data_IF_887273526405
#
_entry.id   IF_887273526405
#
_cell.length_a   1.000
_cell.length_b   1.000
_cell.length_c   1.000
_cell.angle_alpha   90.00
_cell.angle_beta   90.00
_cell.angle_gamma   90.00
#
_symmetry.space_group_name_H-M   'P 1'
#
loop_
_entity.id
_entity.type
_entity.pdbx_description
1 polymer ?
#
# COMPACT_ATOMS: atom_id res chain seq x y z
N UNK A 1 15.46 82.54 -0.22
CA UNK A 1 14.25 81.94 -0.42
C UNK A 1 14.22 80.48 -1.30
N UNK A 2 14.37 79.59 -0.64
CA UNK A 2 14.86 78.25 -1.24
C UNK A 2 13.65 77.31 -2.20
N UNK A 3 13.62 77.29 -3.26
CA UNK A 3 12.23 76.38 -3.78
C UNK A 3 13.19 75.06 -3.88
N UNK A 4 12.21 74.41 -2.94
CA UNK A 4 12.44 72.92 -2.74
C UNK A 4 11.83 72.23 -4.17
N UNK A 5 12.89 71.70 -5.18
CA UNK A 5 12.77 71.50 -6.38
C UNK A 5 12.26 69.97 -5.79
N UNK A 6 10.68 69.64 -5.83
CA UNK A 6 10.34 67.90 -5.84
C UNK A 6 10.61 67.38 -6.66
N UNK A 7 11.07 66.32 -6.25
CA UNK A 7 11.98 65.32 -7.45
C UNK A 7 10.71 64.09 -7.80
N UNK A 8 9.85 64.58 -8.26
CA UNK A 8 8.79 63.10 -9.11
C UNK A 8 9.92 61.99 -9.17
N UNK A 9 9.29 60.82 -8.45
CA UNK A 9 9.66 59.87 -9.06
C UNK A 9 9.75 58.79 -10.35
N UNK A 10 10.81 58.41 -10.79
CA UNK A 10 11.17 57.94 -11.78
C UNK A 10 10.28 57.21 -12.43
N UNK A 11 9.41 57.15 -12.86
CA UNK A 11 8.31 56.43 -13.71
C UNK A 11 8.23 55.07 -14.46
N UNK A 12 10.15 55.40 -14.90
CA UNK A 12 10.29 54.46 -16.05
C UNK A 12 10.22 53.11 -15.50
N UNK A 13 10.72 52.61 -14.45
CA UNK A 13 10.81 51.17 -14.06
C UNK A 13 9.28 50.87 -13.91
N UNK A 14 8.35 51.50 -13.56
CA UNK A 14 6.72 51.28 -13.54
C UNK A 14 6.48 50.68 -14.53
N UNK A 15 6.60 51.56 -15.84
CA UNK A 15 6.21 51.48 -17.07
C UNK A 15 6.81 49.86 -17.67
N UNK A 16 7.69 50.17 -17.60
CA UNK A 16 8.58 48.61 -18.00
C UNK A 16 7.77 47.11 -17.54
N UNK A 17 7.53 47.63 -16.23
CA UNK A 17 7.05 46.56 -15.48
C UNK A 17 5.28 46.34 -16.00
N UNK A 18 5.21 47.45 -16.24
CA UNK A 18 3.40 47.72 -16.85
C UNK A 18 3.22 47.04 -18.55
N UNK A 19 4.65 47.49 -19.06
CA UNK A 19 4.71 46.83 -20.47
C UNK A 19 4.83 45.49 -20.78
N UNK A 20 5.44 44.74 -19.72
CA UNK A 20 6.03 43.50 -19.74
C UNK A 20 4.30 43.17 -19.14
N UNK A 21 3.71 43.54 -18.35
CA UNK A 21 2.46 42.29 -17.90
C UNK A 21 0.91 43.10 -18.75
N UNK A 22 1.49 43.89 -19.15
CA UNK A 22 0.13 44.47 -20.41
C UNK A 22 0.63 44.26 -21.38
N UNK A 23 1.61 43.34 -22.23
CA UNK A 23 1.86 42.74 -23.16
C UNK A 23 0.94 41.46 -23.75
N UNK A 24 -0.04 42.50 -24.36
CA UNK A 24 -1.01 41.36 -25.12
C UNK A 24 -0.56 40.55 -25.84
N UNK A 25 -0.21 39.28 -25.28
CA UNK A 25 0.35 38.31 -26.48
C UNK A 25 -1.17 38.18 -27.03
N UNK A 26 -1.27 38.63 -28.60
CA UNK A 26 -2.12 38.30 -29.31
C UNK A 26 -2.20 36.32 -29.42
N UNK A 27 -3.66 35.78 -28.51
CA UNK A 27 -3.75 34.31 -28.47
C UNK A 27 -3.59 33.52 -29.77
N UNK A 28 -2.46 33.04 -29.47
CA UNK A 28 -2.32 32.15 -31.20
C UNK A 28 -3.21 31.62 -31.14
N UNK A 29 -4.26 31.60 -32.26
CA UNK A 29 -4.74 30.69 -32.58
C UNK A 29 -5.14 29.33 -32.04
N UNK A 30 -5.65 29.30 -30.99
CA UNK A 30 -5.68 27.80 -30.09
C UNK A 30 -5.80 26.47 -30.78
N UNK A 31 -6.14 26.52 -32.14
CA UNK A 31 -6.39 25.17 -33.01
C UNK A 31 -8.09 24.16 -32.52
N UNK A 32 -8.43 23.71 -32.94
CA UNK A 32 -10.10 22.93 -32.57
C UNK A 32 -9.88 22.49 -31.07
N UNK A 33 -10.27 22.67 -30.35
CA UNK A 33 -10.61 22.44 -28.95
C UNK A 33 -11.65 21.13 -29.06
N UNK A 34 -10.86 20.17 -29.10
CA UNK A 34 -11.96 18.47 -28.76
C UNK A 34 -12.93 18.30 -27.67
N UNK A 35 -13.96 18.68 -27.60
CA UNK A 35 -14.70 18.46 -26.49
C UNK A 35 -15.81 17.90 -26.69
N UNK A 36 -16.91 17.05 -25.44
CA UNK A 36 -17.98 16.50 -25.31
C UNK A 36 -18.75 17.43 -24.40
N UNK A 37 -19.99 17.01 -24.79
CA UNK A 37 -20.80 17.37 -23.47
C UNK A 37 -20.78 15.95 -22.24
N UNK A 38 -21.42 16.68 -21.44
CA UNK A 38 -21.71 15.27 -20.23
C UNK A 38 -23.54 15.15 -20.94
N UNK A 39 -23.56 14.41 -21.10
CA UNK A 39 -25.06 13.24 -21.22
C UNK A 39 -25.88 13.22 -19.80
N UNK A 40 -25.27 12.14 -19.30
CA UNK A 40 -26.08 11.73 -18.03
C UNK A 40 -24.91 12.07 -16.81
N UNK A 41 -25.29 11.85 -15.58
CA UNK A 41 -24.72 12.37 -14.12
C UNK A 41 -25.26 11.41 -13.52
N UNK A 42 -24.15 9.97 -13.01
CA UNK A 42 -24.31 8.84 -12.12
C UNK A 42 -24.00 10.01 -10.77
N UNK A 43 -24.37 8.67 -9.37
CA UNK A 43 -23.08 8.61 -8.58
C UNK A 43 -21.51 8.93 -8.45
N UNK A 44 -21.48 8.16 -9.45
CA UNK A 44 -20.05 7.31 -8.95
C UNK A 44 -19.37 7.79 -10.21
N UNK A 45 -19.94 7.96 -11.86
CA UNK A 45 -19.94 8.14 -13.05
C UNK A 45 -20.32 8.73 -13.80
N UNK A 46 -20.37 9.43 -14.79
CA UNK A 46 -20.66 10.50 -15.77
C UNK A 46 -20.80 9.68 -17.03
N UNK A 47 -21.59 10.14 -18.04
CA UNK A 47 -21.92 9.23 -19.50
C UNK A 47 -21.23 10.67 -20.27
N UNK A 48 -20.25 10.86 -21.14
CA UNK A 48 -19.95 11.94 -22.02
C UNK A 48 -19.94 11.42 -23.57
N UNK A 49 -20.44 12.30 -24.51
CA UNK A 49 -20.55 12.36 -25.77
C UNK A 49 -18.80 12.57 -26.29
N UNK A 50 -18.06 11.64 -25.94
CA UNK A 50 -16.31 11.93 -26.52
C UNK A 50 -15.88 10.39 -27.22
N UNK A 51 -16.68 11.26 -28.77
CA UNK A 51 -15.66 9.68 -29.41
C UNK A 51 -14.25 9.64 -29.45
N UNK A 52 -13.65 8.66 -29.86
CA UNK A 52 -12.02 8.38 -30.03
C UNK A 52 -11.23 8.79 -29.15
N UNK A 53 -11.61 8.71 -27.67
CA UNK A 53 -10.96 8.31 -26.41
C UNK A 53 -10.23 7.25 -26.21
N UNK A 54 -9.29 7.05 -25.40
CA UNK A 54 -8.68 5.76 -24.56
C UNK A 54 -9.19 5.17 -23.31
N UNK A 55 -9.64 4.15 -23.28
CA UNK A 55 -9.65 3.45 -22.36
C UNK A 55 -7.99 3.73 -21.18
N UNK A 56 -8.64 4.71 -19.82
CA UNK A 56 -7.85 4.80 -18.48
C UNK A 56 -7.24 6.46 -19.17
N UNK A 57 -7.49 7.28 -20.47
CA UNK A 57 -7.39 8.42 -20.51
C UNK A 57 -7.79 8.86 -19.38
N UNK A 58 -7.59 10.52 -19.38
CA UNK A 58 -7.65 11.45 -18.59
C UNK A 58 -8.27 12.08 -19.44
N UNK A 59 -9.44 12.70 -18.79
CA UNK A 59 -10.46 14.08 -19.26
C UNK A 59 -10.72 15.08 -18.05
N UNK A 60 -10.29 16.55 -18.65
CA UNK A 60 -11.05 17.49 -17.81
C UNK A 60 -12.31 17.94 -18.09
N UNK A 61 -13.55 18.25 -16.46
CA UNK A 61 -14.50 19.18 -16.60
C UNK A 61 -14.34 19.89 -16.24
N UNK A 62 -14.83 21.11 -17.08
CA UNK A 62 -14.88 22.53 -16.70
C UNK A 62 -16.09 23.02 -16.59
N UNK A 63 -15.95 23.89 -15.87
CA UNK A 63 -14.91 25.21 -15.54
C UNK A 63 -14.08 24.65 -14.84
N UNK A 64 -14.53 23.60 -13.94
CA UNK A 64 -13.73 23.53 -12.44
C UNK A 64 -12.45 22.80 -12.21
N UNK A 65 -12.46 21.89 -13.90
CA UNK A 65 -11.22 21.31 -14.37
C UNK A 65 -10.88 20.04 -13.20
N UNK A 66 -12.15 19.47 -13.18
CA UNK A 66 -11.76 18.46 -12.49
C UNK A 66 -11.62 17.17 -13.06
N UNK A 67 -10.53 16.44 -12.63
CA UNK A 67 -10.11 15.42 -13.25
C UNK A 67 -10.87 14.13 -13.25
N UNK A 68 -10.99 13.03 -14.46
CA UNK A 68 -11.85 12.45 -14.41
C UNK A 68 -11.12 11.44 -15.37
N UNK A 69 -11.36 10.00 -15.39
CA UNK A 69 -10.94 8.68 -16.19
C UNK A 69 -11.45 7.96 -16.70
N UNK A 70 -11.65 7.63 -18.02
CA UNK A 70 -12.44 6.77 -18.89
C UNK A 70 -12.22 5.44 -18.46
N UNK A 71 -13.44 5.12 -18.11
CA UNK A 71 -13.72 3.43 -17.28
C UNK A 71 -14.20 2.61 -18.37
N UNK A 72 -14.80 3.31 -19.07
CA UNK A 72 -15.59 1.95 -19.99
C UNK A 72 -16.04 3.26 -21.81
N UNK A 73 -15.86 2.28 -22.42
CA UNK A 73 -16.35 2.99 -23.96
C UNK A 73 -17.61 2.31 -24.78
N UNK A 74 -18.03 3.22 -24.98
CA UNK A 74 -19.16 2.47 -26.12
C UNK A 74 -19.99 3.30 -27.04
N UNK A 75 -19.47 2.66 -28.23
CA UNK A 75 -19.33 3.10 -29.89
C UNK A 75 -18.51 5.20 -29.49
N UNK A 76 -19.65 6.03 -29.46
CA UNK A 76 -18.96 7.12 -29.69
C UNK A 76 -18.93 7.98 -28.21
N UNK A 77 -19.82 7.10 -27.27
CA UNK A 77 -19.82 7.83 -26.21
C UNK A 77 -18.72 6.97 -25.07
N UNK A 78 -18.81 7.64 -23.70
CA UNK A 78 -17.36 7.04 -22.74
C UNK A 78 -17.80 7.49 -21.20
N UNK A 79 -17.61 6.28 -20.08
CA UNK A 79 -17.88 6.24 -18.74
C UNK A 79 -17.14 7.02 -18.32
N UNK A 80 -16.61 7.71 -17.58
CA UNK A 80 -16.04 8.69 -16.99
C UNK A 80 -15.88 8.49 -15.29
N UNK A 81 -14.95 8.33 -14.53
CA UNK A 81 -14.99 8.42 -13.26
C UNK A 81 -14.42 9.42 -12.30
N UNK A 82 -15.48 10.62 -12.01
CA UNK A 82 -14.55 11.76 -11.72
C UNK A 82 -13.44 11.81 -10.40
N UNK A 83 -11.99 11.80 -10.33
CA UNK A 83 -11.38 12.35 -8.80
C UNK A 83 -12.31 13.35 -8.16
N UNK A 84 -13.11 13.50 -8.09
CA UNK A 84 -14.35 14.75 -7.18
C UNK A 84 -15.46 13.39 -7.05
N UNK A 85 -16.09 14.36 -6.14
CA UNK A 85 -17.80 13.96 -6.11
C UNK A 85 -18.44 14.41 -7.73
N UNK A 86 -19.31 13.79 -7.61
CA UNK A 86 -19.95 14.17 -8.87
C UNK A 86 -21.30 15.21 -8.52
N UNK A 87 -21.76 15.94 -7.11
CA UNK A 87 -22.20 16.94 -6.91
C UNK A 87 -21.51 17.98 -7.39
N UNK A 88 -22.95 18.80 -8.32
CA UNK A 88 -22.62 20.11 -9.13
C UNK A 88 -22.64 19.91 -10.19
N UNK A 89 -22.29 18.60 -10.94
CA UNK A 89 -22.22 18.26 -12.24
C UNK A 89 -23.44 18.33 -13.34
N UNK A 90 -23.85 18.97 -13.94
CA UNK A 90 -25.03 18.40 -15.04
C UNK A 90 -24.85 18.20 -16.40
N UNK A 91 -25.86 17.91 -17.13
CA UNK A 91 -25.89 17.47 -18.27
C UNK A 91 -25.62 18.56 -19.46
N UNK A 92 -24.86 18.73 -19.94
CA UNK A 92 -24.50 19.47 -20.90
C UNK A 92 -22.69 20.37 -20.69
N UNK A 93 -22.43 19.81 -19.45
CA UNK A 93 -21.00 20.35 -18.99
C UNK A 93 -20.41 19.96 -19.98
N UNK A 94 -18.93 20.92 -20.23
CA UNK A 94 -18.15 20.35 -20.86
C UNK A 94 -16.80 19.61 -20.56
N UNK A 95 -16.68 18.69 -21.36
CA UNK A 95 -15.52 18.01 -21.20
C UNK A 95 -14.30 17.47 -22.15
N UNK A 96 -13.11 17.94 -21.79
CA UNK A 96 -11.92 17.74 -22.79
C UNK A 96 -11.05 16.00 -22.25
N UNK A 97 -10.58 15.80 -23.47
CA UNK A 97 -9.97 14.78 -22.85
C UNK A 97 -8.69 15.11 -23.12
N UNK A 98 -7.18 14.76 -22.01
CA UNK A 98 -6.32 15.47 -21.95
C UNK A 98 -5.01 14.06 -22.89
N UNK A 99 -5.50 13.24 -24.21
CA UNK A 99 -4.59 12.03 -24.27
C UNK A 99 -3.49 11.53 -23.79
N UNK A 100 -3.88 11.63 -22.39
CA UNK A 100 -2.33 10.75 -21.95
C UNK A 100 -3.51 10.38 -20.07
N UNK A 101 -2.76 8.62 -20.46
CA UNK A 101 -3.41 8.39 -18.77
C UNK A 101 -2.58 9.15 -17.38
N UNK A 102 -3.19 8.49 -16.37
CA UNK A 102 -2.66 8.98 -15.01
C UNK A 102 -1.34 9.23 -14.75
N UNK A 103 -0.48 10.31 -14.28
CA UNK A 103 1.00 9.65 -14.43
C UNK A 103 1.27 10.62 -12.85
N UNK A 104 2.24 9.85 -12.53
CA UNK A 104 2.47 10.40 -10.86
C UNK A 104 3.83 11.39 -10.95
N UNK A 105 3.92 12.48 -10.38
CA UNK A 105 5.63 12.90 -9.95
C UNK A 105 6.62 12.20 -9.54
N UNK A 106 7.63 11.90 -9.73
CA UNK A 106 8.48 10.99 -8.69
C UNK A 106 9.77 11.35 -8.90
N UNK A 107 10.86 11.66 -7.50
CA UNK A 107 11.99 11.70 -7.23
C UNK A 107 12.18 11.44 -5.84
N UNK A 108 13.54 11.70 -5.60
CA UNK A 108 14.22 11.28 -4.39
C UNK A 108 13.96 12.14 -3.49
N UNK A 109 13.21 13.40 -3.48
CA UNK A 109 12.41 14.22 -2.57
C UNK A 109 11.06 13.88 -2.31
N UNK A 110 10.57 12.99 -2.50
CA UNK A 110 9.31 12.06 -1.81
C UNK A 110 9.83 11.39 -0.80
N UNK A 111 10.97 11.34 -0.65
CA UNK A 111 11.49 10.37 0.64
C UNK A 111 10.33 11.27 2.12
N UNK A 112 10.21 11.44 2.97
CA UNK A 112 9.36 11.63 3.95
C UNK A 112 7.99 12.62 3.46
N UNK A 113 7.49 12.45 2.35
CA UNK A 113 6.80 13.28 2.00
C UNK A 113 5.09 12.43 2.16
N UNK A 114 3.95 13.06 2.44
CA UNK A 114 2.89 12.59 2.23
C UNK A 114 2.00 13.20 1.22
N UNK A 115 1.44 11.96 0.60
CA UNK A 115 0.82 12.74 -0.88
C UNK A 115 -0.41 12.20 -1.07
N UNK A 116 -1.68 12.34 -1.37
CA UNK A 116 -2.96 11.87 -2.03
C UNK A 116 -2.56 10.88 -2.73
N UNK A 117 -3.88 10.05 -3.06
CA UNK A 117 -4.06 9.38 -3.91
C UNK A 117 -3.51 9.22 -5.89
N UNK A 118 -3.59 10.59 -5.88
CA UNK A 118 -2.90 11.59 -7.15
C UNK A 118 -1.49 11.27 -7.61
N UNK A 119 -0.54 11.36 -6.47
CA UNK A 119 0.52 11.76 -5.97
C UNK A 119 1.05 13.01 -5.88
N UNK A 120 0.01 13.51 -5.34
CA UNK A 120 0.36 15.40 -5.29
C UNK A 120 0.34 15.41 -3.71
N UNK A 121 1.13 16.67 -3.32
CA UNK A 121 1.69 16.41 -1.75
C UNK A 121 0.77 17.44 -1.08
N UNK A 122 -0.18 16.56 0.33
CA UNK A 122 -0.90 16.83 1.39
C UNK A 122 -0.16 17.14 2.41
N UNK A 123 1.18 17.44 2.38
CA UNK A 123 1.86 17.86 3.71
C UNK A 123 2.35 19.55 3.43
N UNK A 124 2.56 19.86 4.45
CA UNK A 124 3.37 21.42 3.88
C UNK A 124 5.07 21.47 3.23
N UNK A 125 5.35 20.47 3.36
CA UNK A 125 6.51 20.33 2.63
C UNK A 125 7.25 21.10 1.30
N UNK A 126 8.19 20.94 0.41
CA UNK A 126 8.69 21.90 -0.18
C UNK A 126 7.89 21.36 -1.55
N UNK A 127 8.09 21.77 -2.91
CA UNK A 127 7.95 21.65 -3.83
C UNK A 127 8.53 20.17 -4.41
N UNK A 128 8.06 19.18 -5.45
CA UNK A 128 8.60 18.04 -5.66
C UNK A 128 9.15 18.46 -7.15
N UNK A 129 10.48 17.59 -7.62
CA UNK A 129 10.40 17.37 -8.47
C UNK A 129 9.61 16.79 -9.89
N UNK A 130 9.73 16.86 -11.00
CA UNK A 130 9.44 16.98 -12.23
C UNK A 130 9.08 15.66 -13.33
N UNK A 131 10.02 14.62 -12.80
CA UNK A 131 9.93 13.53 -13.64
C UNK A 131 8.62 12.66 -13.52
N UNK A 132 7.74 12.54 -14.32
CA UNK A 132 7.01 11.69 -14.38
C UNK A 132 6.73 10.55 -15.00
N UNK A 133 6.34 9.37 -14.05
CA UNK A 133 5.60 8.12 -14.55
C UNK A 133 4.09 7.36 -14.46
N UNK A 134 4.03 6.71 -15.36
CA UNK A 134 2.97 6.31 -15.88
C UNK A 134 2.22 5.77 -14.33
N UNK A 135 1.10 5.52 -13.98
CA UNK A 135 0.65 4.31 -13.40
C UNK A 135 0.53 2.69 -13.83
N UNK A 136 0.11 3.12 -15.31
CA UNK A 136 0.13 2.11 -15.88
C UNK A 136 1.50 1.06 -16.43
N UNK A 137 2.64 0.66 -14.99
CA UNK A 137 3.67 0.08 -15.43
C UNK A 137 3.72 -1.61 -16.06
N UNK A 138 4.69 -2.40 -16.83
CA UNK A 138 4.45 -3.44 -16.92
C UNK A 138 5.24 -3.81 -16.04
N UNK A 139 5.43 -5.00 -14.82
CA UNK A 139 5.63 -5.54 -14.50
C UNK A 139 7.60 -6.29 -14.42
N UNK A 140 8.21 -6.14 -14.08
CA UNK A 140 9.76 -6.66 -14.07
C UNK A 140 9.60 -7.42 -15.10
N UNK A 141 10.71 -8.29 -16.24
CA UNK A 141 10.76 -8.90 -17.40
C UNK A 141 11.16 -10.36 -16.47
N UNK A 142 9.91 -11.21 -16.55
CA UNK A 142 10.55 -12.44 -16.06
C UNK A 142 12.06 -13.00 -15.65
N UNK A 143 12.17 -12.75 -17.14
CA UNK A 143 13.88 -13.35 -17.59
C UNK A 143 15.43 -12.36 -16.71
N UNK A 144 14.97 -11.28 -16.29
CA UNK A 144 15.56 -10.34 -15.95
C UNK A 144 15.19 -10.33 -14.03
N UNK A 145 14.93 -10.96 -13.63
CA UNK A 145 14.41 -11.01 -12.08
C UNK A 145 15.42 -11.38 -11.16
N UNK A 146 15.90 -10.91 -10.90
CA UNK A 146 17.26 -12.12 -9.50
C UNK A 146 16.06 -12.99 -8.85
N UNK A 147 16.53 -14.10 -8.53
CA UNK A 147 15.57 -14.70 -7.94
C UNK A 147 16.18 -14.45 -6.03
N UNK A 148 14.98 -14.62 -5.45
CA UNK A 148 15.21 -14.30 -4.08
C UNK A 148 16.13 -15.02 -2.94
N UNK A 149 17.11 -14.36 -2.52
CA UNK A 149 18.36 -15.14 -2.08
C UNK A 149 18.47 -14.69 -0.73
N UNK A 150 18.26 -13.52 -0.35
CA UNK A 150 18.55 -12.72 0.67
C UNK A 150 17.66 -12.59 1.22
N UNK A 151 17.64 -12.52 2.70
CA UNK A 151 16.37 -12.56 4.10
C UNK A 151 16.64 -10.93 4.57
N UNK A 152 14.93 -9.98 4.10
CA UNK A 152 14.81 -9.11 4.75
C UNK A 152 14.56 -9.14 6.12
N UNK A 153 15.85 -8.53 7.03
CA UNK A 153 16.14 -8.62 8.49
C UNK A 153 14.56 -7.04 8.46
N UNK A 154 13.45 -7.70 9.43
CA UNK A 154 12.07 -6.84 9.80
C UNK A 154 12.40 -6.30 11.33
N UNK A 155 13.49 -6.90 11.45
CA UNK A 155 14.04 -6.59 13.69
C UNK A 155 12.84 -7.17 14.23
N UNK A 156 12.03 -7.63 13.52
CA UNK A 156 10.48 -8.32 14.75
C UNK A 156 10.80 -9.96 14.97
N UNK A 157 10.92 -10.55 15.97
CA UNK A 157 11.56 -11.77 16.26
C UNK A 157 10.81 -12.65 15.81
N UNK A 158 9.68 -12.79 15.70
CA UNK A 158 8.52 -14.09 15.07
C UNK A 158 8.42 -13.93 13.95
N UNK A 159 8.76 -12.73 12.78
CA UNK A 159 9.21 -12.96 11.04
C UNK A 159 10.25 -13.46 11.35
N UNK A 160 11.52 -12.35 11.58
CA UNK A 160 12.63 -12.87 11.26
C UNK A 160 13.29 -14.18 11.49
N UNK A 161 12.48 -14.92 12.65
CA UNK A 161 13.18 -16.40 13.01
C UNK A 161 12.43 -17.47 12.27
N UNK A 162 11.07 -17.17 12.52
CA UNK A 162 9.83 -18.06 11.83
C UNK A 162 9.17 -17.75 10.56
N UNK A 163 8.87 -16.93 10.51
CA UNK A 163 8.56 -16.48 9.09
C UNK A 163 9.18 -15.68 8.09
N UNK A 164 10.61 -15.84 7.73
CA UNK A 164 11.79 -14.90 7.25
C UNK A 164 11.15 -14.37 6.08
N UNK A 165 11.27 -13.17 5.95
CA UNK A 165 10.42 -12.74 4.38
C UNK A 165 11.91 -12.39 3.42
N UNK A 166 11.61 -12.75 2.45
CA UNK A 166 12.94 -12.52 1.38
C UNK A 166 12.95 -11.02 0.42
N UNK A 167 14.06 -10.62 0.51
CA UNK A 167 14.38 -9.47 -0.61
C UNK A 167 13.55 -9.57 -1.89
N UNK A 168 12.23 -8.44 -1.78
CA UNK A 168 11.64 -9.33 -3.70
C UNK A 168 9.98 -9.82 -3.07
N UNK A 169 10.22 -10.34 -1.75
CA UNK A 169 9.02 -11.53 -1.59
C UNK A 169 7.36 -10.33 -1.50
N UNK A 170 6.81 -10.79 -1.70
CA UNK A 170 5.16 -10.45 -1.70
C UNK A 170 4.68 -11.21 -0.36
N UNK A 171 4.30 -10.46 0.33
CA UNK A 171 3.56 -11.40 1.44
C UNK A 171 1.72 -10.55 1.99
N UNK A 172 0.90 -11.82 1.93
CA UNK A 172 -0.69 -11.32 2.73
C UNK A 172 -0.12 -11.12 3.84
N UNK A 173 -0.56 -9.84 4.71
CA UNK A 173 -0.87 -9.65 6.23
C UNK A 173 -2.93 -9.74 6.62
N UNK A 174 -3.01 -10.71 6.50
CA UNK A 174 -4.44 -10.94 7.16
C UNK A 174 -4.67 -11.15 8.76
N UNK A 175 -6.14 -9.75 9.09
CA UNK A 175 -6.11 -9.24 10.20
C UNK A 175 -7.71 -8.79 10.06
N UNK A 176 -7.97 -9.21 11.24
CA UNK A 176 -9.75 -8.71 11.61
C UNK A 176 -8.88 -7.22 12.53
N UNK A 177 -10.13 -6.69 12.10
CA UNK A 177 -9.89 -5.05 13.08
C UNK A 177 -9.75 -5.54 14.42
N UNK A 178 -8.83 -4.71 14.66
CA UNK A 178 -8.27 -4.35 16.71
C UNK A 178 -7.58 -5.56 16.88
N UNK A 179 -6.55 -6.52 16.05
CA UNK A 179 -5.90 -7.47 16.22
C UNK A 179 -3.75 -6.54 16.43
N UNK A 180 -4.18 -5.72 16.07
CA UNK A 180 -3.05 -5.04 15.84
C UNK A 180 -2.16 -4.85 14.83
N UNK A 181 -2.72 -4.64 13.55
CA UNK A 181 -2.37 -4.42 12.24
C UNK A 181 -1.36 -3.30 12.27
N UNK A 182 -2.35 -2.24 12.74
CA UNK A 182 -1.07 -0.88 12.31
C UNK A 182 0.18 -0.61 13.24
N UNK A 183 0.31 -1.09 14.15
CA UNK A 183 0.96 -1.79 15.09
C UNK A 183 2.78 -2.44 14.53
N UNK A 184 1.71 -3.58 13.93
CA UNK A 184 2.97 -4.37 13.21
C UNK A 184 3.39 -3.75 12.18
N UNK A 185 2.23 -2.34 11.18
CA UNK A 185 2.87 -2.06 10.22
C UNK A 185 3.69 -0.99 10.31
N UNK A 186 3.91 -0.33 11.39
CA UNK A 186 4.74 0.60 12.43
C UNK A 186 6.01 0.24 12.63
N UNK A 187 5.83 -1.23 13.27
CA UNK A 187 7.02 -2.31 13.70
C UNK A 187 7.92 -2.86 12.45
N UNK A 188 7.24 -2.84 11.32
CA UNK A 188 7.58 -2.67 10.56
C UNK A 188 8.57 -1.83 9.03
N UNK A 189 7.82 -0.77 9.43
CA UNK A 189 8.00 0.77 9.09
C UNK A 189 9.10 1.14 9.44
N UNK A 190 9.88 1.13 10.86
CA UNK A 190 10.63 1.31 11.76
C UNK A 190 12.06 0.14 12.35
N UNK A 191 11.66 -1.11 11.69
CA UNK A 191 12.54 -1.87 12.10
C UNK A 191 13.04 -2.61 11.05
N UNK A 192 12.65 -2.56 9.60
CA UNK A 192 12.84 -3.60 8.27
C UNK A 192 14.49 -2.71 7.93
N UNK A 193 15.58 -3.81 7.31
CA UNK A 193 16.45 -3.21 6.77
C UNK A 193 16.30 -2.82 5.03
N UNK A 194 15.96 -1.65 4.73
CA UNK A 194 15.30 -1.36 3.39
C UNK A 194 15.88 0.35 3.48
N UNK A 195 16.45 0.58 2.66
CA UNK A 195 16.92 1.79 1.99
C UNK A 195 15.31 2.77 2.05
N UNK A 196 14.25 2.56 1.30
CA UNK A 196 13.24 3.57 1.43
C UNK A 196 11.32 2.35 1.96
N UNK A 197 10.82 3.49 2.53
CA UNK A 197 9.95 3.24 3.14
C UNK A 197 8.65 3.17 1.62
N UNK A 198 7.65 2.60 1.61
CA UNK A 198 6.68 3.22 0.82
C UNK A 198 5.18 2.27 1.39
N UNK A 199 4.39 3.31 2.05
CA UNK A 199 3.29 2.94 2.82
C UNK A 199 2.13 3.48 1.83
N UNK A 200 0.97 2.74 1.60
CA UNK A 200 -0.22 3.28 1.07
C UNK A 200 -1.47 3.03 1.99
N UNK A 201 -1.70 3.88 2.78
CA UNK A 201 -3.01 4.11 3.40
C UNK A 201 -4.85 4.25 2.36
N UNK A 202 -5.26 3.03 2.56
CA UNK A 202 -6.41 3.34 1.09
C UNK A 202 -7.61 2.85 1.83
N UNK A 203 -8.34 3.73 2.07
CA UNK A 203 -9.98 3.45 2.33
C UNK A 203 -10.41 3.48 4.00
N UNK A 204 -9.14 3.87 4.86
CA UNK A 204 -8.98 4.06 6.17
C UNK A 204 -9.84 5.59 6.43
N UNK A 205 -10.05 6.01 7.69
CA UNK A 205 -10.62 6.99 8.52
C UNK A 205 -9.51 7.97 8.60
N UNK A 206 -9.70 9.24 8.51
CA UNK A 206 -8.53 10.05 8.66
C UNK A 206 -8.02 10.49 9.89
N UNK A 207 -8.60 10.17 10.79
CA UNK A 207 -8.34 9.97 12.23
C UNK A 207 -7.04 8.96 12.69
N UNK A 208 -7.87 7.76 12.21
CA UNK A 208 -7.14 6.78 12.18
C UNK A 208 -5.55 7.03 11.36
N UNK A 209 -5.54 7.45 9.75
CA UNK A 209 -4.63 8.08 9.54
C UNK A 209 -3.66 8.94 10.16
N UNK A 210 -4.03 10.04 10.61
CA UNK A 210 -3.41 11.07 11.60
C UNK A 210 -2.74 10.27 12.60
N UNK A 211 -3.58 9.56 13.79
CA UNK A 211 -3.07 8.52 14.99
C UNK A 211 -1.65 7.71 13.99
N UNK A 212 -1.88 7.06 13.14
CA UNK A 212 -0.71 6.29 12.52
C UNK A 212 0.26 7.35 12.12
N UNK A 213 0.19 8.29 11.38
CA UNK A 213 0.98 9.12 11.64
C UNK A 213 2.10 9.80 12.83
N UNK A 214 1.20 9.93 13.67
CA UNK A 214 1.89 10.85 14.72
C UNK A 214 1.99 9.77 15.75
N UNK A 215 1.73 8.59 15.94
CA UNK A 215 1.74 7.72 17.32
C UNK A 215 2.81 6.30 16.62
N UNK A 216 2.04 6.07 15.34
CA UNK A 216 2.83 4.91 15.62
C UNK A 216 3.83 4.77 14.34
N UNK A 217 3.97 5.78 13.40
CA UNK A 217 5.17 5.63 13.03
C UNK A 217 6.80 6.88 13.70
N UNK A 218 7.92 6.46 13.76
CA UNK A 218 8.48 6.68 14.83
C UNK A 218 8.81 8.14 14.05
N UNK A 219 9.90 8.95 14.04
CA UNK A 219 10.17 10.36 13.56
C UNK A 219 11.31 9.62 12.49
N UNK A 220 12.43 8.84 12.76
CA UNK A 220 12.85 8.47 12.06
C UNK A 220 12.47 7.32 10.72
N UNK A 221 11.82 6.56 10.82
CA UNK A 221 11.06 5.77 9.92
C UNK A 221 10.21 6.63 9.08
N UNK A 222 9.27 7.81 9.90
CA UNK A 222 8.40 8.95 8.73
C UNK A 222 9.88 9.69 7.74
N UNK A 223 11.12 9.58 8.35
CA UNK A 223 11.33 10.86 7.61
C UNK A 223 12.13 9.66 6.10
N UNK A 224 12.18 8.50 6.06
CA UNK A 224 12.55 7.33 4.93
C UNK A 224 11.27 6.48 4.19
N UNK A 225 9.92 6.92 4.60
CA UNK A 225 8.64 6.96 4.43
C UNK A 225 7.96 7.77 3.68
N UNK A 226 7.75 7.10 2.24
CA UNK A 226 6.71 7.85 1.53
C UNK A 226 5.37 7.71 1.71
N UNK A 227 4.34 8.40 2.23
CA UNK A 227 3.24 7.78 2.76
C UNK A 227 2.43 8.20 1.63
N UNK A 228 1.17 7.60 0.79
CA UNK A 228 0.13 8.20 -0.47
C UNK A 228 -1.23 7.89 0.53
N UNK A 229 -2.09 8.49 0.70
CA UNK A 229 -2.94 8.35 1.26
C UNK A 229 -4.41 8.37 0.48
N UNK A 230 -5.24 7.61 0.76
CA UNK A 230 -6.80 8.40 -0.21
C UNK A 230 -7.78 7.08 1.24
N UNK A 231 -8.48 8.28 2.02
CA UNK A 231 -9.06 7.86 3.16
C UNK A 231 -10.26 7.47 2.66
N UNK A 232 -11.82 6.91 3.14
CA UNK A 232 -12.62 6.50 2.85
C UNK A 232 -13.54 7.17 2.24
N UNK A 233 -13.55 8.63 2.51
CA UNK A 233 -14.19 9.65 2.02
C UNK A 233 -14.19 10.41 0.58
N UNK A 234 -12.79 9.79 0.13
CA UNK A 234 -12.49 9.67 -1.13
C UNK A 234 -13.15 9.31 -2.21
N UNK A 235 -13.08 9.86 -3.32
CA UNK A 235 -13.93 8.93 -4.74
C UNK A 235 -13.24 7.38 -4.41
N UNK A 236 -13.95 6.56 -5.20
CA UNK A 236 -13.54 5.22 -5.97
C UNK A 236 -12.26 5.18 -6.58
N UNK A 237 -12.17 5.71 -7.54
CA UNK A 237 -11.41 6.29 -8.55
C UNK A 237 -9.83 6.71 -7.37
N UNK A 238 -10.45 7.62 -7.12
CA UNK A 238 -8.65 7.88 -5.82
C UNK A 238 -8.26 6.84 -5.15
N UNK A 239 -9.56 5.87 -4.37
CA UNK A 239 -8.90 5.04 -3.53
C UNK A 239 -8.25 3.81 -3.96
N UNK A 240 -8.72 3.79 -5.79
CA UNK A 240 -8.14 2.65 -6.18
C UNK A 240 -6.62 3.13 -7.01
N UNK A 241 -6.56 4.37 -7.66
CA UNK A 241 -5.59 4.94 -8.41
C UNK A 241 -4.36 5.08 -7.07
N UNK A 242 -4.14 5.28 -5.96
CA UNK A 242 -3.63 5.46 -4.39
C UNK A 242 -2.73 4.40 -4.49
N UNK A 243 -3.26 3.22 -4.61
CA UNK A 243 -2.28 2.03 -4.78
C UNK A 243 -1.53 1.98 -5.90
N UNK A 244 -2.05 2.54 -7.23
CA UNK A 244 -1.00 2.60 -8.25
C UNK A 244 0.07 3.67 -8.11
N UNK A 245 -0.32 4.40 -7.26
CA UNK A 245 0.80 5.46 -7.20
C UNK A 245 1.57 4.95 -6.07
N UNK A 246 1.10 4.71 -5.32
CA UNK A 246 2.21 3.43 -3.63
C UNK A 246 2.96 2.95 -4.80
N UNK A 247 2.90 1.81 -5.94
CA UNK A 247 3.30 0.81 -6.09
C UNK A 247 4.73 1.86 -7.39
N UNK A 248 4.02 2.57 -8.25
CA UNK A 248 4.87 3.69 -9.26
C UNK A 248 5.80 3.86 -8.60
N UNK A 249 5.42 5.00 -7.11
CA UNK A 249 6.70 5.64 -6.47
C UNK A 249 7.96 4.26 -5.71
N UNK A 250 7.64 2.97 -5.68
CA UNK A 250 8.34 2.02 -5.15
C UNK A 250 9.00 1.63 -6.28
N UNK A 251 8.37 1.61 -7.00
CA UNK A 251 9.11 1.12 -8.42
C UNK A 251 10.11 2.45 -8.91
N UNK A 252 9.59 3.19 -9.03
CA UNK A 252 11.33 4.54 -9.06
C UNK A 252 12.04 4.26 -8.02
N UNK A 253 12.01 4.18 -6.97
CA UNK A 253 13.39 4.25 -5.65
C UNK A 253 13.91 2.76 -5.82
N UNK A 254 13.16 1.51 -6.87
CA UNK A 254 13.97 0.16 -7.20
C UNK A 254 15.05 0.15 -8.66
N UNK A 255 14.13 0.86 -9.42
CA UNK A 255 15.24 1.63 -10.70
C UNK A 255 15.97 2.16 -10.05
N UNK A 256 15.91 3.20 -9.39
CA UNK A 256 17.49 3.96 -8.76
C UNK A 256 18.02 3.02 -8.08
N UNK A 257 18.05 1.74 -7.39
CA UNK A 257 18.94 0.47 -7.05
C UNK A 257 18.47 0.36 -5.63
N UNK A 258 17.62 1.08 -5.15
CA UNK A 258 17.34 0.26 -3.77
C UNK A 258 16.79 -0.48 -3.34
N UNK A 259 16.82 -1.00 -2.28
CA UNK A 259 16.15 -1.87 -1.56
C UNK A 259 14.82 -0.78 -0.87
N UNK A 260 13.53 -1.63 -1.82
CA UNK A 260 12.00 -0.76 -1.04
C UNK A 260 11.38 -1.91 -0.42
N UNK A 261 10.70 -0.92 0.67
CA UNK A 261 9.37 -2.21 0.97
C UNK A 261 8.46 -0.89 0.95
N UNK A 262 7.40 -1.84 0.44
CA UNK A 262 5.89 -1.65 0.11
C UNK A 262 5.20 -1.76 0.83
N UNK A 263 3.92 -0.74 1.98
CA UNK A 263 2.91 -1.81 2.77
C UNK A 263 1.14 -1.14 2.50
N UNK A 264 0.92 -1.92 1.80
CA UNK A 264 -0.15 -1.65 1.30
C UNK A 264 -1.78 -2.09 2.56
N UNK A 265 -2.15 -0.85 2.76
CA UNK A 265 -3.23 -1.06 3.97
C UNK A 265 -4.27 -0.72 3.26
N UNK A 266 -5.65 -1.05 2.46
CA UNK A 266 -5.44 -2.53 2.03
C UNK A 266 -5.92 -3.25 0.65
N UNK A 267 -5.60 -4.47 0.68
CA UNK A 267 -6.13 -5.29 -0.88
C UNK A 267 -7.59 -5.39 -0.67
N UNK A 268 -8.05 -5.21 0.47
CA UNK A 268 -9.58 -5.38 0.74
C UNK A 268 -10.10 -3.83 0.22
N UNK A 269 -9.80 -3.07 1.01
CA UNK A 269 -10.10 -1.58 0.28
C UNK A 269 -10.35 -1.56 -1.26
N UNK A 270 -9.02 -1.95 -1.89
CA UNK A 270 -8.27 -2.09 -3.07
C UNK A 270 -9.64 -2.39 -4.33
N UNK A 271 -10.12 -3.75 -3.70
CA UNK A 271 -10.92 -4.81 -3.94
C UNK A 271 -12.36 -3.99 -4.53
N UNK A 272 -12.70 -3.43 -3.16
CA UNK A 272 -14.12 -2.89 -2.55
C UNK A 272 -14.46 -1.23 -3.50
N UNK A 273 -13.17 -0.60 -4.07
CA UNK A 273 -13.27 0.26 -5.05
C UNK A 273 -13.38 0.17 -6.35
N UNK A 274 -12.65 -1.08 -6.46
CA UNK A 274 -12.63 -1.38 -8.09
C UNK A 274 -14.36 -2.39 -8.41
N UNK A 275 -14.71 -3.04 -6.95
CA UNK A 275 -15.97 -3.64 -7.37
C UNK A 275 -17.22 -2.33 -7.83
N UNK A 276 -16.75 -1.07 -6.77
CA UNK A 276 -18.21 -0.07 -7.11
C UNK A 276 -18.04 0.57 -8.21
N UNK A 277 -16.74 0.93 -8.84
CA UNK A 277 -16.45 1.59 -10.40
C UNK A 277 -17.18 0.57 -11.34
N UNK A 278 -16.44 -1.19 -11.45
CA UNK A 278 -17.31 -2.04 -11.95
C UNK A 278 -18.64 -1.75 -12.02
N UNK A 279 -19.29 -2.11 -10.94
CA UNK A 279 -20.56 -2.27 -11.13
C UNK A 279 -21.16 -1.13 -11.69
N UNK A 280 -20.60 0.34 -11.00
CA UNK A 280 -21.34 1.68 -11.40
C UNK A 280 -21.19 1.54 -13.57
N UNK A 281 -19.77 0.69 -13.95
CA UNK A 281 -19.49 0.90 -15.30
C UNK A 281 -20.54 -0.34 -16.09
N UNK A 282 -21.22 -1.37 -15.39
CA UNK A 282 -22.39 -1.89 -16.00
C UNK A 282 -21.90 -3.53 -15.95
N UNK A 283 -20.78 -3.77 -15.39
CA UNK A 283 -20.14 -5.13 -14.89
C UNK A 283 -21.06 -5.79 -14.31
N UNK A 284 -21.33 -7.29 -14.73
CA UNK A 284 -21.77 -8.25 -13.76
C UNK A 284 -21.19 -9.04 -12.65
N UNK A 285 -21.96 -8.57 -11.57
CA UNK A 285 -21.25 -9.58 -10.19
C UNK A 285 -21.30 -10.81 -10.39
N UNK A 286 -19.72 -11.49 -10.41
CA UNK A 286 -19.45 -12.80 -10.02
C UNK A 286 -19.39 -13.24 -8.32
N UNK A 287 -18.41 -13.71 -8.13
CA UNK A 287 -17.58 -14.43 -6.94
C UNK A 287 -17.67 -13.23 -5.66
N UNK A 288 -18.30 -13.20 -4.72
CA UNK A 288 -18.24 -12.32 -3.48
C UNK A 288 -19.39 -10.95 -3.75
N UNK A 289 -20.26 -11.22 -5.20
CA UNK A 289 -20.33 -10.09 -5.43
C UNK A 289 -19.03 -8.92 -5.96
N UNK A 290 -18.35 -9.29 -6.32
CA UNK A 290 -17.42 -8.67 -7.37
C UNK A 290 -17.23 -8.87 -8.41
N UNK A 291 -16.73 -7.78 -9.52
CA UNK A 291 -16.89 -7.96 -10.78
C UNK A 291 -15.35 -8.83 -11.16
N UNK A 292 -15.79 -9.31 -12.59
CA UNK A 292 -14.38 -10.42 -12.75
C UNK A 292 -13.24 -9.52 -13.24
N UNK A 293 -13.51 -8.24 -13.52
CA UNK A 293 -11.89 -6.92 -13.61
C UNK A 293 -11.50 -6.79 -12.49
N UNK A 294 -12.07 -6.79 -11.17
CA UNK A 294 -11.31 -6.76 -9.70
C UNK A 294 -10.14 -7.86 -9.52
N UNK A 295 -10.60 -9.28 -10.29
CA UNK A 295 -9.76 -10.14 -9.90
C UNK A 295 -9.13 -10.04 -11.22
N UNK A 296 -8.94 -9.88 -12.32
CA UNK A 296 -8.39 -9.68 -13.41
C UNK A 296 -7.10 -8.78 -13.48
N UNK A 297 -7.23 -8.02 -12.66
CA UNK A 297 -6.50 -6.66 -12.33
C UNK A 297 -5.39 -6.76 -11.52
N UNK A 298 -6.17 -7.45 -10.29
CA UNK A 298 -5.08 -8.04 -8.95
C UNK A 298 -3.77 -8.14 -9.23
N UNK A 299 -3.26 -9.29 -10.09
CA UNK A 299 -2.31 -9.93 -10.46
C UNK A 299 -1.73 -9.31 -10.84
N UNK A 300 -1.79 -8.65 -11.81
CA UNK A 300 -1.13 -7.43 -12.78
C UNK A 300 -0.37 -6.49 -11.91
N UNK A 301 -1.20 -5.84 -10.86
CA UNK A 301 -0.62 -4.95 -9.86
C UNK A 301 0.19 -5.88 -8.82
N UNK A 302 -0.02 -6.40 -8.54
CA UNK A 302 0.79 -7.83 -7.36
C UNK A 302 2.39 -8.02 -8.32
N UNK A 303 2.18 -8.10 -9.28
CA UNK A 303 3.58 -8.88 -9.97
C UNK A 303 4.49 -7.94 -10.73
N UNK A 304 4.35 -5.99 -9.84
CA UNK A 304 4.92 -5.16 -10.30
C UNK A 304 5.72 -5.11 -9.34
N UNK A 305 5.56 -5.56 -7.99
CA UNK A 305 6.65 -6.23 -7.01
C UNK A 305 7.26 -6.68 -7.07
N UNK A 306 8.96 -6.74 -6.17
CA UNK A 306 9.59 -7.94 -6.45
C UNK A 306 11.38 -7.57 -6.42
N UNK A 307 11.80 -8.41 -7.30
CA UNK A 307 13.27 -8.14 -7.29
C UNK A 307 12.99 -7.88 -9.00
N UNK A 308 14.13 -6.81 -8.93
CA UNK A 308 14.12 -6.72 -10.68
C UNK A 308 16.61 -6.70 -10.48
N UNK A 309 16.50 -6.23 -12.19
CA UNK A 309 18.12 -6.71 -12.37
C UNK A 309 18.72 -5.47 -11.27
N UNK A 310 18.33 -4.41 -11.09
CA UNK A 310 18.39 -2.85 -10.27
C UNK A 310 18.79 -3.06 -8.81
N UNK A 311 17.63 -4.10 -8.45
CA UNK A 311 16.93 -3.28 -6.49
C UNK A 311 15.96 -4.06 -6.72
N UNK A 312 15.19 -3.93 -5.65
CA UNK A 312 14.16 -4.76 -4.83
C UNK A 312 12.72 -4.24 -4.43
N UNK A 313 11.74 -4.65 -5.13
CA UNK A 313 10.63 -4.31 -3.98
C UNK A 313 9.96 -5.51 -2.75
N UNK A 314 10.05 -5.20 -1.70
CA UNK A 314 9.27 -6.56 -0.49
C UNK A 314 7.93 -5.54 -0.14
N UNK A 315 7.33 -6.38 -0.68
CA UNK A 315 5.60 -5.61 -0.36
C UNK A 315 4.85 -6.61 0.95
N UNK A 316 4.25 -6.25 1.42
CA UNK A 316 3.25 -6.33 2.41
C UNK A 316 1.92 -6.01 2.24
N UNK A 317 1.06 -6.98 2.18
CA UNK A 317 -0.53 -6.45 1.28
C UNK A 317 -1.33 -6.59 2.55
N UNK A 318 -2.16 -6.01 3.35
CA UNK A 318 -3.32 -6.27 4.26
C UNK A 318 -4.47 -6.57 3.76
N UNK A 319 -4.52 -7.75 4.06
CA UNK A 319 -6.44 -8.15 3.72
C UNK A 319 -7.12 -7.94 4.62
N UNK A 320 -7.99 -7.73 4.88
CA UNK A 320 -9.68 -7.55 6.26
C UNK A 320 -9.96 -8.67 6.08
N UNK A 321 -10.03 -9.55 6.76
CA UNK A 321 -10.90 -10.94 6.93
C UNK A 321 -11.66 -10.71 8.74
N UNK A 322 -13.05 -10.98 7.63
CA UNK A 322 -13.92 -10.61 9.10
C UNK A 322 -14.13 -12.11 9.74
N UNK A 323 -14.42 -11.83 11.18
CA UNK A 323 -14.34 -13.22 11.79
C UNK A 323 -13.45 -14.51 11.78
N UNK A 324 -12.52 -14.15 11.03
CA UNK A 324 -11.15 -15.09 11.11
C UNK A 324 -11.86 -16.31 9.49
N UNK A 325 -12.73 -15.83 8.95
CA UNK A 325 -13.01 -16.25 7.59
C UNK A 325 -12.27 -15.97 6.16
N UNK A 326 -10.86 -16.88 6.36
CA UNK A 326 -10.41 -17.01 4.73
C UNK A 326 -10.71 -17.48 3.25
N UNK A 327 -11.71 -17.43 3.63
CA UNK A 327 -12.53 -18.13 2.30
C UNK A 327 -13.44 -16.80 1.67
N UNK A 328 -13.46 -15.96 2.16
CA UNK A 328 -13.69 -14.72 1.27
C UNK A 328 -12.80 -14.72 0.23
N UNK A 329 -13.27 -14.14 -0.94
CA UNK A 329 -12.87 -14.41 -2.48
C UNK A 329 -11.92 -14.04 -2.36
N UNK A 330 -11.68 -11.85 -2.25
CA UNK A 330 -10.61 -11.37 -1.56
C UNK A 330 -9.52 -12.18 -1.17
N UNK A 331 -9.74 -12.92 -0.01
CA UNK A 331 -8.77 -13.40 1.10
C UNK A 331 -8.30 -14.63 0.35
N UNK A 332 -8.96 -15.26 -0.71
CA UNK A 332 -8.56 -16.27 -1.03
C UNK A 332 -7.83 -16.09 -2.75
N UNK A 333 -8.13 -15.38 -3.03
CA UNK A 333 -7.47 -14.96 -4.35
C UNK A 333 -6.07 -14.45 -3.72
N UNK A 334 -6.05 -13.70 -3.22
CA UNK A 334 -4.47 -12.38 -2.93
C UNK A 334 -3.77 -13.70 -2.02
N UNK A 335 -4.10 -14.79 -1.32
CA UNK A 335 -3.64 -16.36 -1.06
C UNK A 335 -3.17 -16.60 -2.03
N UNK A 336 -4.06 -17.29 -3.02
CA UNK A 336 -3.04 -18.21 -4.29
C UNK A 336 -1.98 -17.06 -5.03
N UNK A 337 -2.04 -15.46 -5.08
CA UNK A 337 -1.06 -15.10 -5.88
C UNK A 337 -0.23 -14.53 -5.06
N UNK A 338 0.34 -14.43 -3.46
CA UNK A 338 1.40 -14.14 -3.01
C UNK A 338 1.93 -15.09 -1.90
N UNK A 339 3.56 -14.90 -2.18
CA UNK A 339 4.53 -15.95 -1.68
C UNK A 339 4.82 -16.26 -0.63
N UNK A 340 3.57 -16.19 0.54
CA UNK A 340 3.34 -16.17 1.58
C UNK A 340 2.48 -15.48 2.35
N UNK A 341 2.10 -15.75 4.05
CA UNK A 341 1.26 -14.61 4.63
C UNK A 341 1.33 -14.97 5.75
N UNK A 342 1.06 -13.83 6.84
CA UNK A 342 0.97 -13.45 8.05
C UNK A 342 -0.60 -13.18 8.92
N UNK A 343 -1.27 -14.39 9.53
CA UNK A 343 -2.02 -14.29 10.04
C UNK A 343 -1.75 -13.46 11.57
N UNK A 344 -2.78 -12.29 11.77
CA UNK A 344 -3.20 -12.10 13.11
C UNK A 344 -4.26 -12.63 13.86
N UNK A 345 -4.10 -13.43 14.69
CA UNK A 345 -5.43 -13.75 15.89
C UNK A 345 -5.45 -12.71 16.31
N UNK A 346 -6.91 -13.12 16.58
CA UNK A 346 -8.13 -12.49 17.77
C UNK A 346 -7.69 -13.00 19.28
N UNK A 347 -7.27 -14.58 19.08
CA UNK A 347 -7.29 -15.23 20.67
C UNK A 347 -5.79 -14.81 20.99
N UNK A 348 -5.11 -14.41 20.15
CA UNK A 348 -3.69 -13.97 20.74
C UNK A 348 -3.67 -12.67 21.29
N UNK A 349 -4.39 -11.30 20.44
CA UNK A 349 -4.47 -10.01 20.46
C UNK A 349 -5.39 -10.14 22.09
N UNK A 350 -6.34 -11.08 22.20
CA UNK A 350 -7.19 -10.82 23.36
C UNK A 350 -6.51 -11.07 24.08
N UNK A 351 -5.48 -11.93 24.64
CA UNK A 351 -4.70 -12.45 25.53
C UNK A 351 -3.51 -11.59 25.78
N UNK A 352 -3.74 -10.16 25.05
CA UNK A 352 -2.10 -9.30 25.22
C UNK A 352 -0.71 -9.89 24.78
N UNK A 353 -1.28 -10.66 23.77
CA UNK A 353 0.48 -11.21 22.91
C UNK A 353 0.68 -10.74 21.65
N UNK A 354 1.47 -9.72 21.89
CA UNK A 354 1.51 -8.59 20.62
C UNK A 354 3.00 -9.02 20.36
N UNK A 355 3.37 -8.92 18.89
CA UNK A 355 2.85 -8.95 17.83
C UNK A 355 1.60 -10.01 17.87
N UNK A 356 0.40 -10.16 17.32
CA UNK A 356 -0.78 -11.19 17.61
C UNK A 356 -0.77 -11.99 16.61
N UNK A 357 0.71 -12.83 15.86
CA UNK A 357 1.28 -13.56 14.98
C UNK A 357 0.58 -14.77 14.83
N UNK A 358 -0.28 -15.35 14.96
CA UNK A 358 -0.69 -16.68 14.52
C UNK A 358 0.71 -17.63 13.53
N UNK A 359 1.62 -17.76 14.46
CA UNK A 359 2.59 -18.53 14.12
C UNK A 359 2.48 -20.11 12.69
N UNK A 360 1.10 -20.59 13.73
CA UNK A 360 0.87 -22.42 13.14
C UNK A 360 -0.48 -21.86 11.72
N UNK A 361 -0.57 -20.61 11.87
CA UNK A 361 -1.68 -20.34 10.74
C UNK A 361 -0.72 -19.29 9.46
N UNK A 362 0.29 -19.29 10.16
CA UNK A 362 1.24 -18.27 9.11
C UNK A 362 1.98 -19.07 8.35
N UNK A 363 2.39 -18.26 6.85
CA UNK A 363 3.74 -19.15 6.38
C UNK A 363 4.20 -17.91 5.56
N UNK A 364 5.65 -18.63 5.31
CA UNK A 364 6.56 -17.91 3.97
C UNK A 364 7.11 -19.14 3.36
N UNK A 365 6.77 -19.16 2.01
CA UNK A 365 6.92 -19.98 1.07
C UNK A 365 8.63 -20.12 0.37
N UNK A 366 9.30 -18.65 0.81
CA UNK A 366 9.95 -18.64 0.52
C UNK A 366 11.65 -18.76 1.56
N UNK A 367 11.06 -19.32 3.01
CA UNK A 367 11.61 -19.28 3.85
C UNK A 367 12.88 -20.54 3.49
N UNK A 368 12.54 -21.26 3.28
CA UNK A 368 13.22 -22.83 3.26
C UNK A 368 14.42 -22.40 2.09
N UNK A 369 14.23 -21.09 1.09
CA UNK A 369 15.28 -20.88 0.01
C UNK A 369 16.75 -20.22 0.87
N UNK A 370 16.18 -19.00 1.65
CA UNK A 370 17.09 -18.07 2.21
C UNK A 370 17.28 -18.20 3.55
N UNK A 371 16.94 -19.49 4.56
CA UNK A 371 17.33 -19.32 5.43
C UNK A 371 18.54 -20.74 5.50
N UNK A 372 19.08 -20.72 6.40
CA UNK A 372 20.11 -22.15 6.84
C UNK A 372 19.59 -23.36 7.01
N UNK A 373 19.77 -24.16 6.86
CA UNK A 373 19.16 -25.35 7.65
C UNK A 373 19.50 -25.55 9.08
N UNK A 374 20.25 -25.09 9.91
CA UNK A 374 20.48 -24.73 10.84
C UNK A 374 19.00 -24.15 11.58
N UNK A 375 19.08 -23.14 11.17
CA UNK A 375 17.48 -21.69 11.09
C UNK A 375 16.54 -22.71 10.79
N UNK A 376 16.28 -23.05 9.87
CA UNK A 376 15.20 -24.06 9.66
C UNK A 376 14.73 -25.30 10.52
N UNK A 377 15.67 -25.95 11.15
CA UNK A 377 15.61 -26.93 11.88
C UNK A 377 15.01 -26.18 13.56
N UNK A 378 15.45 -25.01 14.06
CA UNK A 378 15.48 -24.54 15.58
C UNK A 378 13.89 -23.53 14.74
N UNK A 379 13.66 -23.38 13.81
CA UNK A 379 12.07 -22.92 13.52
C UNK A 379 11.29 -23.66 13.96
N UNK A 380 11.36 -25.28 12.92
CA UNK A 380 10.69 -26.05 13.35
C UNK A 380 10.39 -27.01 14.59
N UNK A 381 11.37 -26.72 15.53
CA UNK A 381 11.49 -27.07 16.88
C UNK A 381 10.17 -26.40 17.79
N UNK A 382 10.41 -24.84 16.98
CA UNK A 382 9.34 -23.91 17.95
C UNK A 382 8.31 -24.17 17.53
N UNK A 383 7.52 -24.57 16.22
CA UNK A 383 6.35 -25.20 15.75
C UNK A 383 5.95 -26.28 16.24
N UNK A 384 6.94 -27.30 16.46
CA UNK A 384 6.93 -28.32 16.89
C UNK A 384 5.88 -28.21 18.31
N UNK A 385 7.07 -27.45 19.35
CA UNK A 385 6.68 -27.16 20.66
C UNK A 385 4.78 -26.47 20.43
N UNK A 386 4.68 -25.63 19.63
CA UNK A 386 3.61 -24.75 19.79
C UNK A 386 2.51 -25.66 19.36
N UNK A 387 2.75 -26.68 18.40
CA UNK A 387 1.80 -27.65 18.12
C UNK A 387 1.14 -28.89 19.02
N UNK A 388 2.56 -29.71 19.99
CA UNK A 388 2.29 -29.90 20.91
C UNK A 388 0.99 -29.21 22.10
N UNK A 389 2.17 -28.09 22.79
CA UNK A 389 1.22 -27.59 23.35
C UNK A 389 -0.57 -27.02 23.02
N UNK A 390 -1.00 -26.56 22.31
CA UNK A 390 -2.20 -26.67 21.47
C UNK A 390 -2.80 -27.67 21.69
N UNK A 391 -1.92 -29.12 21.02
CA UNK A 391 -2.90 -30.24 21.29
C UNK A 391 -3.56 -30.80 22.65
N UNK A 392 -2.64 -30.40 23.82
CA UNK A 392 -3.03 -30.52 25.22
C UNK A 392 -3.58 -29.21 26.29
N UNK A 393 -4.18 -27.97 25.53
CA UNK A 393 -4.02 -26.99 26.10
C UNK A 393 -5.21 -26.67 27.20
N UNK A 394 -6.54 -27.56 26.66
CA UNK A 394 -7.89 -27.85 27.30
C UNK A 394 -7.43 -28.94 28.26
N UNK A 395 -6.78 -29.95 28.27
CA UNK A 395 -6.29 -31.04 29.28
C UNK A 395 -5.30 -30.36 30.51
N UNK A 396 -4.69 -29.55 30.42
CA UNK A 396 -3.92 -28.83 31.12
C UNK A 396 -4.68 -27.83 31.70
N UNK A 397 -5.56 -27.04 31.43
CA UNK A 397 -6.39 -26.36 32.08
C UNK A 397 -7.51 -26.28 32.65
N UNK A 398 -7.85 -27.94 32.43
CA UNK A 398 -8.92 -28.19 33.46
C UNK A 398 -8.48 -29.18 34.21
N UNK A 399 -6.93 -29.07 34.38
CA UNK A 399 -6.04 -29.56 35.31
C UNK A 399 -6.17 -31.71 35.30
N UNK A 400 -6.93 -31.97 33.76
CA UNK A 400 -6.83 -33.53 33.66
C UNK A 400 -5.50 -33.87 33.22
N UNK A 401 -4.53 -32.75 32.49
CA UNK A 401 -2.98 -33.48 32.01
C UNK A 401 -1.85 -34.32 32.90
N UNK A 402 -1.69 -35.36 32.82
CA UNK A 402 -0.80 -36.22 33.54
C UNK A 402 0.90 -36.08 33.04
N UNK A 403 1.44 -35.52 33.99
CA UNK A 403 3.08 -35.45 33.12
C UNK A 403 3.16 -37.03 33.61
N UNK A 404 4.20 -37.14 32.17
CA UNK A 404 5.25 -38.59 32.02
C UNK A 404 4.65 -39.69 31.31
N UNK A 405 3.27 -39.18 30.65
CA UNK A 405 2.59 -40.05 29.74
C UNK A 405 3.07 -39.96 27.98
N UNK A 406 3.40 -38.32 27.84
CA UNK A 406 4.01 -38.25 26.74
C UNK A 406 4.78 -37.12 26.99
N UNK A 407 6.12 -37.60 26.57
CA UNK A 407 7.47 -36.57 27.07
C UNK A 407 7.78 -35.77 25.93
N UNK A 408 6.96 -35.29 24.82
CA UNK A 408 7.36 -34.67 24.01
C UNK A 408 5.99 -33.51 24.24
N UNK A 409 4.89 -33.95 25.07
CA UNK A 409 3.80 -32.81 25.10
C UNK A 409 4.23 -32.23 26.56
N UNK A 410 5.38 -33.06 27.28
CA UNK A 410 5.72 -32.41 29.27
C UNK A 410 6.81 -31.35 28.81
N UNK A 411 7.77 -31.83 27.18
CA UNK A 411 8.53 -30.78 27.02
C UNK A 411 7.61 -29.48 26.33
N UNK A 412 6.72 -29.64 25.92
CA UNK A 412 5.97 -28.64 25.14
C UNK A 412 5.55 -27.70 26.01
N UNK A 413 4.91 -28.37 27.21
CA UNK A 413 4.28 -28.11 28.42
C UNK A 413 5.40 -26.80 29.27
N UNK A 414 6.45 -27.34 29.36
CA UNK A 414 7.71 -27.08 29.91
C UNK A 414 8.17 -25.54 29.21
N UNK A 415 8.54 -25.73 28.07
CA UNK A 415 8.69 -24.41 27.23
C UNK A 415 8.04 -23.37 26.00
N UNK A 416 6.57 -24.28 26.35
CA UNK A 416 5.73 -23.10 26.36
C UNK A 416 5.89 -21.54 26.55
N UNK A 417 5.91 -21.01 27.89
CA UNK A 417 6.21 -19.91 28.39
C UNK A 417 7.30 -18.98 27.87
N UNK A 418 8.60 -19.89 27.54
CA UNK A 418 9.46 -19.22 26.77
C UNK A 418 9.34 -18.92 25.76
N UNK A 419 9.00 -19.68 24.93
CA UNK A 419 8.45 -19.65 23.34
C UNK A 419 7.14 -18.48 22.92
N UNK A 420 6.40 -18.60 24.03
CA UNK A 420 5.54 -17.18 23.99
C UNK A 420 6.23 -15.67 24.30
N UNK A 421 7.22 -15.65 25.16
CA UNK A 421 8.11 -14.56 25.79
C UNK A 421 9.10 -14.50 24.27
N UNK A 422 9.54 -15.26 23.69
CA UNK A 422 9.99 -14.75 22.14
C UNK A 422 9.37 -14.33 21.37
N UNK A 423 8.32 -14.71 21.10
CA UNK A 423 7.01 -14.39 19.94
C UNK A 423 6.53 -13.07 20.62
N UNK A 424 6.40 -12.70 21.26
CA UNK A 424 6.11 -10.91 21.94
C UNK A 424 6.92 -10.40 22.05
N UNK A 425 6.99 -9.36 21.29
CA UNK A 425 7.80 -8.35 20.90
C UNK A 425 7.08 -6.60 20.92
N UNK A 426 7.63 -5.29 21.71
CA UNK A 426 6.31 -4.28 21.99
C UNK A 426 7.08 -3.31 21.27
N UNK A 427 6.22 -2.81 20.50
CA UNK A 427 6.67 -1.54 19.19
C UNK A 427 7.79 -0.61 19.80
N UNK A 428 8.78 -0.25 18.85
CA UNK A 428 9.69 0.18 18.99
C UNK A 428 10.98 -0.38 19.06
N UNK A 429 10.85 -1.89 19.84
CA UNK A 429 11.76 -2.78 20.14
C UNK A 429 12.67 -3.26 18.71
N UNK A 430 13.68 -3.20 18.68
CA UNK A 430 14.56 -4.05 17.36
C UNK A 430 15.60 -4.69 17.44
N UNK A 431 15.13 -6.21 16.94
CA UNK A 431 16.33 -6.88 16.98
C UNK A 431 17.37 -7.15 16.24
N UNK A 432 18.57 -7.06 15.99
CA UNK A 432 19.35 -8.16 14.98
C UNK A 432 19.22 -9.57 15.10
N UNK A 433 19.50 -10.05 13.81
CA UNK A 433 19.00 -11.13 13.40
C UNK A 433 19.91 -12.30 13.98
N UNK A 434 21.32 -12.05 13.99
CA UNK A 434 22.18 -12.88 15.10
C UNK A 434 21.71 -13.08 16.53
N UNK A 435 20.97 -12.03 17.15
CA UNK A 435 20.80 -12.23 18.77
C UNK A 435 19.16 -12.88 18.18
N UNK A 436 18.50 -12.53 17.50
CA UNK A 436 17.21 -13.69 17.35
C UNK A 436 17.54 -15.04 17.21
N UNK A 437 18.21 -15.50 16.28
CA UNK A 437 19.01 -16.52 16.45
C UNK A 437 19.07 -17.58 17.43
N UNK A 438 19.81 -16.83 18.39
CA UNK A 438 20.58 -17.41 19.27
C UNK A 438 19.89 -17.36 20.51
N UNK A 439 18.68 -16.22 20.54
CA UNK A 439 17.45 -16.60 21.62
C UNK A 439 16.52 -17.52 21.31
N UNK A 440 16.20 -17.96 19.58
CA UNK A 440 15.44 -19.07 19.28
C UNK A 440 16.22 -20.13 19.60
N UNK A 441 17.59 -20.35 19.67
CA UNK A 441 18.03 -21.68 20.04
C UNK A 441 17.99 -21.93 21.56
N UNK A 442 18.49 -20.63 22.05
CA UNK A 442 17.96 -21.07 23.73
C UNK A 442 16.32 -21.66 24.01
N UNK A 443 15.87 -21.04 23.58
CA UNK A 443 14.38 -21.48 23.63
C UNK A 443 13.78 -22.77 23.62
N UNK A 444 14.11 -22.99 22.18
CA UNK A 444 14.22 -24.39 21.71
C UNK A 444 14.55 -25.67 22.36
N UNK A 445 16.24 -24.92 22.58
CA UNK A 445 17.30 -26.11 23.27
C UNK A 445 17.06 -26.45 24.60
N UNK A 446 17.60 -25.22 25.36
CA UNK A 446 17.34 -25.32 26.72
C UNK A 446 16.24 -24.96 27.59
#
# INVERSE_FOLDING_TARGET
>A
MSLNKIHLPDVSPVSERLKKKLAFTIPVPSGAVYRGPILDVGRTLIKVSLPGVRMGELCRIEPNRILAEVVSIEQKTALLSPFSSCDGLYAGQWVSPLKYSHQVPVSMSLMGRILNGLGHPIDDGPGLGYHWRSLDNAPPDPLKRKPITDQLVTGIRSLDAILSCGEGQRIGIFAAAGVGKSTLLGMLCDGSDADVMVLALIGERGREVREFLEQVLTPKARQRTVVVVATSDRPALERLKGIYTATTIAEYFRDCGKKVVLMVDSLTRYARAAREIGLAAGEPPAAGSFPPSVFAQMPRLLERTGNSDLGSITAFYTVLVEGDDMNEPVADEVRSLLDGHIILSRKLAGAGHYPAIDIAASVSRIMPQIASSWHLEMAQKLRFILARYEEIELLVRVGEYQKGQDLEADDALKRYPAVCNFLKQKGGEHWALEKTLKMLEQTVIS
#
